data_IF_701750946739
#
_entry.id   IF_701750946739
#
_cell.length_a   1.000
_cell.length_b   1.000
_cell.length_c   1.000
_cell.angle_alpha   90.00
_cell.angle_beta   90.00
_cell.angle_gamma   90.00
#
_symmetry.space_group_name_H-M   'P 1'
#
loop_
_entity.id
_entity.type
_entity.pdbx_description
1 polymer ?
#
# COMPACT_ATOMS: atom_id res chain seq x y z
N UNK A 1 -14.73 62.57 -2.78
CA UNK A 1 -13.50 61.30 -2.41
C UNK A 1 -14.29 59.77 -2.85
N UNK A 2 -13.55 59.15 -3.56
CA UNK A 2 -13.31 57.46 -4.47
C UNK A 2 -15.18 57.25 -4.64
N UNK A 3 -15.33 57.09 -5.59
CA UNK A 3 -14.95 55.79 -6.79
C UNK A 3 -15.18 54.59 -6.67
N UNK A 4 -16.62 54.22 -6.91
CA UNK A 4 -16.31 52.61 -7.88
C UNK A 4 -15.87 51.30 -7.35
N UNK A 5 -16.56 50.31 -7.06
CA UNK A 5 -16.50 49.43 -7.54
C UNK A 5 -17.59 48.07 -7.02
N UNK A 6 -18.42 47.53 -7.74
CA UNK A 6 -19.25 46.68 -7.56
C UNK A 6 -18.73 45.66 -8.13
N UNK A 7 -18.28 44.66 -7.41
CA UNK A 7 -17.73 43.77 -7.85
C UNK A 7 -18.85 42.58 -7.59
N UNK A 8 -19.57 41.89 -8.62
CA UNK A 8 -20.06 40.65 -9.07
C UNK A 8 -19.56 39.50 -8.55
N UNK A 9 -19.75 39.29 -7.66
CA UNK A 9 -19.26 37.57 -6.74
C UNK A 9 -20.32 36.62 -7.77
N UNK A 10 -19.57 36.20 -8.91
CA UNK A 10 -20.11 35.07 -9.41
C UNK A 10 -19.62 34.01 -8.48
N UNK A 11 -20.42 33.50 -8.13
CA UNK A 11 -20.20 32.18 -7.05
C UNK A 11 -20.57 31.06 -8.38
N UNK A 12 -19.83 30.53 -9.12
CA UNK A 12 -20.25 29.47 -9.78
C UNK A 12 -19.62 28.25 -8.99
N UNK A 13 -21.25 28.19 -8.66
CA UNK A 13 -21.21 26.65 -7.51
C UNK A 13 -20.97 25.59 -8.58
N UNK A 14 -20.10 25.15 -8.55
CA UNK A 14 -20.09 23.57 -10.07
C UNK A 14 -20.04 22.75 -8.40
N UNK A 15 -21.31 22.69 -7.79
CA UNK A 15 -21.62 21.45 -7.07
C UNK A 15 -21.34 19.88 -7.86
N UNK A 16 -20.10 19.56 -8.28
CA UNK A 16 -20.10 18.40 -9.03
C UNK A 16 -20.32 17.55 -7.95
N UNK A 17 -21.30 17.20 -7.09
CA UNK A 17 -21.65 15.62 -6.60
C UNK A 17 -20.65 15.06 -6.98
N UNK A 18 -19.14 14.66 -5.98
CA UNK A 18 -18.51 13.87 -6.20
C UNK A 18 -19.29 12.48 -6.45
N UNK A 19 -18.74 12.11 -7.99
CA UNK A 19 -19.28 10.80 -8.29
C UNK A 19 -19.38 9.79 -7.31
N UNK A 20 -20.24 9.25 -6.66
CA UNK A 20 -20.19 8.08 -6.30
C UNK A 20 -19.52 6.98 -6.81
N UNK A 21 -18.05 6.82 -6.69
CA UNK A 21 -17.03 6.82 -7.11
C UNK A 21 -16.83 4.59 -7.38
N UNK A 22 -16.58 4.63 -8.34
CA UNK A 22 -16.88 3.07 -9.12
C UNK A 22 -16.86 2.14 -8.27
N UNK A 23 -17.37 1.62 -7.13
CA UNK A 23 -17.42 0.89 -6.16
C UNK A 23 -17.77 -0.46 -6.47
N UNK A 24 -18.10 -0.63 -7.30
CA UNK A 24 -18.55 -1.72 -8.27
C UNK A 24 -17.63 -2.26 -9.31
N UNK A 25 -17.08 -3.15 -9.10
CA UNK A 25 -16.05 -3.34 -10.53
C UNK A 25 -17.09 -3.91 -11.50
N UNK A 26 -16.61 -2.82 -12.90
CA UNK A 26 -17.15 -3.45 -14.00
C UNK A 26 -16.50 -4.79 -14.71
N UNK A 27 -15.43 -5.32 -13.98
CA UNK A 27 -15.41 -6.62 -14.21
C UNK A 27 -14.63 -6.90 -12.75
N UNK A 28 -15.13 -8.12 -12.50
CA UNK A 28 -14.42 -9.08 -11.46
C UNK A 28 -14.39 -11.12 -11.69
N UNK A 29 -13.36 -11.58 -11.68
CA UNK A 29 -12.58 -13.08 -11.96
C UNK A 29 -11.86 -13.63 -11.09
N UNK A 30 -11.22 -14.92 -12.01
CA UNK A 30 -10.59 -14.55 -11.97
C UNK A 30 -9.17 -15.45 -12.20
N UNK A 31 -7.97 -15.30 -11.71
CA UNK A 31 -6.58 -15.42 -12.92
C UNK A 31 -5.71 -16.61 -12.39
N UNK A 32 -5.79 -17.43 -12.84
CA UNK A 32 -4.85 -18.94 -12.73
C UNK A 32 -3.42 -17.77 -12.56
N UNK A 33 -3.11 -18.97 -11.73
CA UNK A 33 -1.53 -18.24 -11.33
C UNK A 33 -0.93 -19.56 -10.67
N UNK A 34 0.30 -19.80 -10.46
CA UNK A 34 1.34 -20.85 -9.83
C UNK A 34 0.40 -21.20 -8.64
N UNK A 35 0.52 -22.07 -8.30
CA UNK A 35 -0.21 -22.49 -7.18
C UNK A 35 -1.76 -22.61 -6.78
N UNK A 36 -2.54 -22.07 -7.56
CA UNK A 36 -3.94 -21.89 -7.41
C UNK A 36 -4.64 -20.38 -8.24
N UNK A 37 -5.81 -20.07 -7.98
CA UNK A 37 -6.16 -18.84 -8.67
C UNK A 37 -6.69 -17.74 -8.28
N UNK A 38 -5.91 -16.60 -7.89
CA UNK A 38 -6.37 -14.98 -7.51
C UNK A 38 -7.47 -14.21 -8.21
N UNK A 39 -8.06 -13.88 -7.13
CA UNK A 39 -9.23 -13.25 -7.88
C UNK A 39 -8.65 -11.89 -8.00
N UNK A 40 -10.30 -11.18 -8.70
CA UNK A 40 -8.86 -9.55 -9.14
C UNK A 40 -10.44 -8.96 -9.49
N UNK A 41 -10.27 -7.60 -9.09
CA UNK A 41 -11.11 -6.63 -9.74
C UNK A 41 -10.53 -5.61 -11.07
N UNK A 42 -11.43 -5.01 -11.77
CA UNK A 42 -11.10 -3.93 -12.75
C UNK A 42 -11.97 -3.09 -12.25
N UNK A 43 -11.78 -1.41 -12.50
CA UNK A 43 -12.06 -0.38 -12.99
C UNK A 43 -12.03 0.34 -13.96
N UNK A 44 -12.39 1.17 -14.49
CA UNK A 44 -12.01 2.02 -15.48
C UNK A 44 -11.82 1.20 -16.29
N UNK A 45 -12.99 0.75 -17.61
CA UNK A 45 -12.57 -0.30 -18.12
C UNK A 45 -12.13 0.48 -19.44
N UNK A 46 -12.68 1.59 -19.77
CA UNK A 46 -12.74 2.57 -21.21
C UNK A 46 -11.37 3.20 -21.40
N UNK A 47 -10.69 2.92 -20.68
CA UNK A 47 -8.90 3.50 -20.55
C UNK A 47 -8.29 2.18 -20.87
N UNK A 48 -8.91 0.75 -20.94
CA UNK A 48 -8.13 0.07 -21.39
C UNK A 48 -7.17 0.38 -22.72
N UNK A 49 -5.84 -0.24 -23.21
CA UNK A 49 -5.41 0.12 -24.33
C UNK A 49 -5.21 1.60 -24.47
N UNK A 50 -5.42 2.70 -24.01
CA UNK A 50 -5.30 3.89 -23.60
C UNK A 50 -4.60 4.60 -22.82
N UNK A 51 -3.91 4.17 -21.78
CA UNK A 51 -3.56 4.70 -20.66
C UNK A 51 -2.62 3.00 -19.99
N UNK A 52 -1.77 3.11 -19.37
CA UNK A 52 -0.90 2.03 -18.52
C UNK A 52 -1.89 1.76 -17.64
N UNK A 53 -2.20 0.62 -17.28
CA UNK A 53 -2.88 -0.23 -16.15
C UNK A 53 -2.33 0.03 -15.13
N UNK A 54 -3.13 0.10 -13.86
CA UNK A 54 -2.73 0.30 -12.77
C UNK A 54 -3.01 -0.83 -11.64
N UNK A 55 -1.98 -1.46 -11.16
CA UNK A 55 -2.25 -2.61 -10.85
C UNK A 55 -1.88 -2.64 -9.27
N UNK A 56 -2.56 -2.92 -7.92
CA UNK A 56 -2.28 -2.37 -6.65
C UNK A 56 -2.03 -3.94 -6.10
N UNK A 57 -0.87 -3.77 -5.30
CA UNK A 57 -0.78 -4.95 -4.49
C UNK A 57 -0.95 -4.50 -2.79
N UNK A 58 -1.75 -5.42 -2.40
CA UNK A 58 -2.00 -4.84 -0.65
C UNK A 58 -0.95 -5.36 0.35
N UNK A 59 -0.79 -5.18 1.20
CA UNK A 59 -0.28 -5.12 2.38
C UNK A 59 -0.09 -6.83 2.87
N UNK A 60 0.42 -6.90 4.69
CA UNK A 60 0.62 -7.83 5.24
C UNK A 60 1.61 -8.65 5.44
N UNK A 61 2.47 -9.75 4.91
CA UNK A 61 1.49 -10.61 3.76
C UNK A 61 0.27 -11.04 4.79
N UNK A 62 -0.50 -11.18 3.83
CA UNK A 62 -2.06 -12.11 4.19
C UNK A 62 -2.81 -11.11 4.76
N UNK A 63 -2.87 -9.83 3.79
CA UNK A 63 -3.93 -8.49 3.91
C UNK A 63 -5.02 -8.91 2.48
N UNK A 64 -5.58 -7.79 1.98
CA UNK A 64 -6.43 -7.78 0.75
C UNK A 64 -6.47 -6.64 0.53
N UNK A 65 -7.08 -6.68 -0.93
CA UNK A 65 -7.33 -5.15 -1.43
C UNK A 65 -8.20 -4.32 -1.29
N UNK A 66 -9.17 -4.80 -0.18
CA UNK A 66 -9.75 -3.78 0.85
C UNK A 66 -9.19 -2.35 1.18
N UNK A 67 -8.28 -2.33 2.12
CA UNK A 67 -7.19 -1.37 2.45
C UNK A 67 -6.79 -0.45 1.00
N UNK A 68 -6.72 -1.46 0.01
CA UNK A 68 -6.55 0.10 -1.31
C UNK A 68 -7.34 0.42 -2.61
N UNK A 69 -8.93 -0.09 -2.00
CA UNK A 69 -10.10 0.70 -2.06
C UNK A 69 -9.74 1.68 -2.54
N UNK A 70 -9.13 3.15 -2.00
CA UNK A 70 -9.44 4.88 -2.44
C UNK A 70 -8.66 4.65 -4.18
N UNK A 71 -7.42 3.91 -4.77
CA UNK A 71 -6.78 3.87 -5.99
C UNK A 71 -8.37 3.38 -6.44
N UNK A 72 -9.52 3.07 -6.19
CA UNK A 72 -10.91 3.00 -7.61
C UNK A 72 -11.48 4.32 -8.18
N UNK A 73 -10.78 5.58 -7.32
CA UNK A 73 -10.98 7.07 -7.66
C UNK A 73 -10.37 7.33 -8.99
N UNK A 74 -9.08 6.61 -8.96
CA UNK A 74 -8.42 7.01 -10.06
C UNK A 74 -9.07 6.41 -11.37
N UNK A 75 -10.20 5.37 -11.72
CA UNK A 75 -10.53 4.89 -12.38
C UNK A 75 -11.01 6.01 -13.43
N UNK A 76 -11.14 6.92 -13.24
CA UNK A 76 -11.68 8.31 -14.24
C UNK A 76 -11.01 8.47 -14.94
N UNK A 77 -9.91 8.41 -14.80
CA UNK A 77 -8.65 8.43 -16.00
C UNK A 77 -7.92 7.10 -16.31
N UNK A 78 -7.50 6.05 -15.76
CA UNK A 78 -6.67 5.00 -15.65
C UNK A 78 -7.31 3.94 -15.20
N UNK A 79 -7.45 2.32 -16.44
CA UNK A 79 -7.81 1.09 -16.05
C UNK A 79 -6.82 0.81 -14.14
N UNK A 80 -8.06 0.40 -13.87
CA UNK A 80 -7.45 0.28 -11.95
C UNK A 80 -7.48 -1.54 -11.84
N UNK A 81 -6.68 -2.21 -11.46
CA UNK A 81 -6.81 -3.46 -10.90
C UNK A 81 -6.36 -3.61 -9.22
N UNK A 82 -7.24 -4.12 -8.92
CA UNK A 82 -7.07 -4.85 -7.20
C UNK A 82 -7.24 -5.99 -7.48
N UNK A 83 -6.73 -6.72 -6.65
CA UNK A 83 -6.58 -8.53 -6.79
C UNK A 83 -6.11 -8.98 -5.19
N UNK A 84 -6.54 -9.76 -4.64
CA UNK A 84 -6.60 -10.78 -3.37
C UNK A 84 -5.23 -11.31 -4.11
N UNK A 85 -3.91 -11.73 -3.10
CA UNK A 85 -2.74 -12.45 -3.58
C UNK A 85 -3.14 -13.94 -2.74
N UNK A 86 -3.01 -14.65 -3.75
CA UNK A 86 -2.86 -16.30 -3.27
C UNK A 86 -3.09 -16.22 -2.02
N UNK A 87 -3.93 -17.25 -1.71
CA UNK A 87 -4.12 -17.35 0.13
C UNK A 87 -4.80 -16.47 0.86
N UNK A 88 -5.24 -15.50 0.10
CA UNK A 88 -5.74 -14.16 1.17
C UNK A 88 -7.50 -13.91 0.12
N UNK A 89 -7.89 -13.04 1.06
CA UNK A 89 -9.03 -12.67 0.54
C UNK A 89 -10.17 -13.67 -0.13
N UNK A 90 -10.86 -13.45 -1.68
CA UNK A 90 -11.76 -13.77 -2.23
C UNK A 90 -10.79 -15.19 -2.95
N UNK A 91 -9.16 -15.05 -3.22
CA UNK A 91 -8.29 -15.93 -3.67
C UNK A 91 -8.72 -17.42 -3.17
N UNK A 92 -8.28 -18.31 -3.86
CA UNK A 92 -8.05 -19.40 -3.14
C UNK A 92 -7.18 -19.88 -2.18
N UNK A 93 -7.06 -20.27 -1.32
CA UNK A 93 -6.60 -20.44 -0.03
C UNK A 93 -5.89 -22.00 0.00
N UNK A 94 -5.24 -22.26 -1.46
CA UNK A 94 -4.09 -23.82 -0.73
C UNK A 94 -3.59 -24.22 0.34
N UNK A 95 -3.21 -22.91 1.43
CA UNK A 95 -2.33 -23.36 2.45
C UNK A 95 -1.14 -24.13 2.16
N UNK A 96 -0.71 -23.61 1.71
CA UNK A 96 1.19 -24.62 1.55
C UNK A 96 1.80 -23.02 1.59
N UNK A 97 2.23 -23.26 2.31
CA UNK A 97 4.16 -22.62 2.36
C UNK A 97 4.93 -22.21 1.59
N UNK A 98 4.78 -23.57 0.55
CA UNK A 98 5.82 -23.21 -0.59
C UNK A 98 5.37 -22.24 -1.27
N UNK A 99 4.09 -21.67 -1.45
CA UNK A 99 3.55 -20.33 -2.17
C UNK A 99 4.09 -19.15 -1.30
N UNK A 100 4.30 -19.22 0.09
CA UNK A 100 4.70 -17.86 0.59
C UNK A 100 6.08 -17.48 0.49
N UNK A 101 6.60 -16.88 -0.49
CA UNK A 101 8.10 -16.90 -1.35
C UNK A 101 7.94 -15.44 -2.19
N UNK A 102 8.43 -14.14 -1.96
CA UNK A 102 8.65 -13.05 -2.22
C UNK A 102 8.57 -13.59 -3.98
N UNK A 103 9.59 -14.11 -4.37
CA UNK A 103 9.33 -14.61 -6.07
C UNK A 103 7.84 -14.75 -7.04
N UNK A 104 7.55 -15.28 -5.74
CA UNK A 104 6.18 -16.11 -6.46
C UNK A 104 5.06 -15.44 -6.34
N UNK A 105 4.74 -14.23 -5.37
CA UNK A 105 3.80 -13.22 -5.10
C UNK A 105 4.48 -12.36 -6.18
N UNK A 106 5.59 -11.82 -6.44
CA UNK A 106 5.98 -11.28 -7.79
C UNK A 106 5.38 -11.66 -9.05
N UNK A 107 5.66 -12.65 -9.02
CA UNK A 107 5.40 -14.05 -10.22
C UNK A 107 3.88 -13.75 -10.43
N UNK A 108 3.24 -13.52 -9.70
CA UNK A 108 1.96 -13.19 -10.20
C UNK A 108 1.15 -11.70 -10.57
N UNK A 109 2.54 -11.02 -11.06
CA UNK A 109 2.01 -9.51 -11.34
C UNK A 109 2.28 -9.67 -12.87
N UNK A 110 3.18 -11.10 -13.85
CA UNK A 110 3.30 -11.09 -14.63
C UNK A 110 1.85 -11.86 -15.33
N UNK A 111 1.61 -13.11 -14.40
CA UNK A 111 0.27 -13.61 -14.91
C UNK A 111 -1.34 -12.96 -15.13
N UNK A 112 -1.27 -11.89 -14.32
CA UNK A 112 -2.15 -10.99 -14.15
C UNK A 112 -1.98 -10.17 -15.48
N UNK A 113 -0.81 -9.41 -15.53
CA UNK A 113 -0.33 -8.98 -17.18
C UNK A 113 -0.71 -9.82 -18.04
N UNK A 114 -0.46 -11.01 -18.13
CA UNK A 114 -0.99 -11.49 -19.61
C UNK A 114 -2.60 -12.29 -19.71
N UNK A 115 -2.98 -12.30 -18.57
CA UNK A 115 -4.32 -12.88 -18.38
C UNK A 115 -5.41 -11.90 -19.16
N UNK A 116 -4.77 -10.89 -18.69
CA UNK A 116 -5.82 -9.11 -19.17
C UNK A 116 -4.66 -8.06 -20.49
N UNK A 117 -3.89 -8.92 -21.24
CA UNK A 117 -3.07 -8.23 -22.08
C UNK A 117 -2.81 -6.90 -21.37
N UNK A 118 -2.44 -6.59 -20.67
CA UNK A 118 -1.80 -5.58 -20.33
C UNK A 118 -0.11 -5.35 -20.73
N UNK A 119 0.11 -4.83 -21.52
CA UNK A 119 1.44 -4.25 -22.04
C UNK A 119 1.70 -2.94 -21.33
N UNK A 120 1.34 -1.59 -21.41
CA UNK A 120 1.43 -1.00 -20.62
C UNK A 120 0.99 -1.16 -19.07
N UNK A 121 1.94 -0.88 -17.96
CA UNK A 121 1.61 -0.96 -16.62
C UNK A 121 2.36 -0.36 -15.63
N UNK A 122 1.52 0.48 -14.42
CA UNK A 122 1.79 1.35 -13.46
C UNK A 122 1.80 0.29 -11.98
N UNK A 123 2.86 -0.04 -11.54
CA UNK A 123 2.42 -0.90 -10.48
C UNK A 123 2.61 -0.19 -9.44
N UNK A 124 1.35 -0.53 -7.99
CA UNK A 124 1.19 0.01 -6.92
C UNK A 124 1.21 -0.48 -5.74
N UNK A 125 2.06 -0.57 -4.60
CA UNK A 125 2.34 -1.45 -3.52
C UNK A 125 2.14 -0.78 -2.27
N UNK A 126 1.18 -1.19 -1.36
CA UNK A 126 1.29 -0.70 0.06
C UNK A 126 2.03 -1.27 1.16
N UNK A 127 2.75 -1.48 1.79
CA UNK A 127 3.35 -2.01 2.79
C UNK A 127 4.32 -3.37 2.45
N UNK A 128 3.47 -4.57 3.05
CA UNK A 128 3.87 -5.69 1.53
C UNK A 128 4.03 -5.56 0.02
N UNK A 129 2.97 -5.13 0.22
CA UNK A 129 2.81 -4.61 -1.43
C UNK A 129 3.43 -3.92 -2.11
N UNK A 130 3.90 -3.04 -1.33
CA UNK A 130 5.16 -1.92 -1.34
C UNK A 130 6.88 -2.98 -1.93
N UNK A 131 7.01 -4.12 -1.13
CA UNK A 131 8.16 -5.11 -1.11
C UNK A 131 7.89 -5.84 -2.99
N UNK A 132 6.28 -6.07 -2.89
CA UNK A 132 6.39 -6.50 -4.25
C UNK A 132 6.53 -5.75 -5.36
N UNK A 133 6.14 -4.36 -5.31
CA UNK A 133 6.14 -3.44 -6.27
C UNK A 133 7.90 -3.20 -6.52
N UNK A 134 8.38 -2.77 -5.57
CA UNK A 134 9.95 -2.65 -5.71
C UNK A 134 11.00 -3.87 -6.02
N UNK A 135 10.29 -5.15 -5.71
CA UNK A 135 11.16 -6.72 -6.76
C UNK A 135 10.40 -6.14 -8.14
N UNK A 136 9.25 -5.80 -8.39
CA UNK A 136 8.79 -5.48 -9.78
C UNK A 136 9.88 -4.86 -11.18
N UNK A 137 9.88 -3.55 -9.88
CA UNK A 137 10.51 -2.56 -10.42
C UNK A 137 11.68 -2.59 -10.96
N UNK A 138 12.67 -3.47 -9.85
CA UNK A 138 14.05 -3.86 -10.18
C UNK A 138 14.16 -4.38 -11.50
N UNK A 139 13.01 -5.55 -11.73
CA UNK A 139 13.56 -6.18 -12.71
C UNK A 139 13.29 -5.26 -13.74
N UNK A 140 12.88 -4.27 -14.19
CA UNK A 140 12.91 -3.19 -15.30
C UNK A 140 12.25 -3.71 -16.34
N UNK A 141 11.23 -4.67 -16.28
CA UNK A 141 10.25 -5.21 -17.09
C UNK A 141 9.94 -4.17 -18.61
N UNK A 142 9.73 -5.02 -19.65
CA UNK A 142 8.44 -4.48 -20.37
C UNK A 142 7.63 -3.83 -20.46
N UNK A 143 7.54 -2.64 -20.57
CA UNK A 143 6.35 -2.11 -20.38
C UNK A 143 5.58 -1.48 -19.52
N UNK A 144 6.77 -1.99 -17.96
CA UNK A 144 6.63 -1.14 -16.88
C UNK A 144 7.20 0.87 -17.16
N UNK A 145 5.40 1.54 -16.82
CA UNK A 145 5.60 2.65 -16.53
C UNK A 145 5.98 3.68 -15.63
N UNK A 146 5.26 2.96 -14.21
CA UNK A 146 6.20 3.57 -13.06
C UNK A 146 5.81 2.99 -12.07
N UNK A 147 6.10 3.67 -10.67
CA UNK A 147 6.37 2.54 -9.55
C UNK A 147 5.61 3.37 -8.21
N UNK A 148 4.61 2.90 -7.50
CA UNK A 148 4.02 4.08 -6.26
C UNK A 148 4.34 3.00 -5.82
N UNK A 149 5.27 3.75 -4.58
CA UNK A 149 5.64 2.78 -3.52
C UNK A 149 4.96 3.35 -2.17
N UNK A 150 3.82 2.80 -1.38
CA UNK A 150 3.30 3.20 -0.71
C UNK A 150 3.73 3.08 0.42
N UNK A 151 4.51 3.42 1.67
CA UNK A 151 4.47 3.03 3.12
C UNK A 151 5.29 1.66 2.96
N UNK A 152 6.42 1.54 2.16
CA UNK A 152 6.76 0.03 1.50
C UNK A 152 7.57 -0.41 2.75
N UNK A 153 7.31 -1.87 2.67
CA UNK A 153 8.42 -2.57 2.95
C UNK A 153 9.69 -2.82 2.77
N UNK A 154 11.22 -2.25 2.29
CA UNK A 154 12.04 -2.49 1.75
C UNK A 154 13.10 -2.72 2.60
N UNK A 155 13.43 -2.17 3.74
CA UNK A 155 14.97 -3.80 4.64
C UNK A 155 13.52 -4.09 6.03
N UNK A 156 13.66 -5.36 6.26
CA UNK A 156 13.18 -5.77 7.33
C UNK A 156 13.87 -5.05 8.91
N UNK A 157 15.41 -5.44 9.02
CA UNK A 157 16.13 -4.56 9.32
C UNK A 157 15.98 -2.92 9.48
N UNK A 158 15.36 -2.36 8.71
CA UNK A 158 15.28 -0.83 9.05
C UNK A 158 14.41 -0.93 9.68
N UNK A 159 13.13 -1.18 8.96
CA UNK A 159 11.56 -1.75 9.76
C UNK A 159 11.18 -1.66 11.03
N UNK A 160 11.89 -2.42 11.67
CA UNK A 160 12.15 -3.12 12.95
C UNK A 160 12.95 -1.48 13.77
N UNK A 161 14.15 -0.91 13.43
CA UNK A 161 14.78 -0.18 13.48
C UNK A 161 13.94 1.50 13.78
N UNK A 162 13.09 1.78 12.88
CA UNK A 162 12.25 2.75 12.87
C UNK A 162 10.97 2.30 13.97
N UNK A 163 10.62 1.37 13.23
CA UNK A 163 9.68 0.95 14.48
C UNK A 163 9.43 1.02 16.08
N UNK A 164 11.25 0.64 16.48
CA UNK A 164 11.82 0.74 17.90
C UNK A 164 12.17 2.09 18.37
N UNK A 165 12.12 3.30 17.35
CA UNK A 165 12.72 4.48 17.65
C UNK A 165 10.84 5.28 18.00
N UNK A 166 10.11 4.21 17.28
CA UNK A 166 8.72 4.94 17.89
C UNK A 166 8.02 4.31 19.40
N UNK A 167 8.52 3.20 19.40
CA UNK A 167 8.23 2.45 20.66
C UNK A 167 8.58 3.34 21.66
N UNK A 168 9.97 3.63 21.56
CA UNK A 168 10.86 4.64 22.62
C UNK A 168 10.02 5.89 22.89
N UNK A 169 9.19 6.47 21.54
CA UNK A 169 8.31 7.87 22.57
C UNK A 169 6.82 7.08 23.02
N UNK A 170 6.70 5.86 23.62
CA UNK A 170 5.69 5.61 24.02
C UNK A 170 5.86 5.73 25.50
N UNK A 171 4.73 5.71 26.01
CA UNK A 171 5.48 5.71 27.59
C UNK A 171 6.11 4.87 28.41
N UNK A 172 6.85 5.25 28.96
CA UNK A 172 7.94 4.57 29.29
C UNK A 172 7.74 2.86 29.52
N UNK A 173 6.50 2.42 30.80
CA UNK A 173 5.77 1.38 31.29
C UNK A 173 5.24 0.79 29.90
N UNK A 174 4.88 1.20 28.40
CA UNK A 174 4.02 0.49 27.82
C UNK A 174 5.76 0.18 26.96
N UNK A 175 6.51 0.93 26.48
CA UNK A 175 7.49 0.60 25.86
C UNK A 175 8.45 -0.46 26.94
N UNK A 176 8.15 -0.28 28.02
CA UNK A 176 8.61 -1.76 28.83
C UNK A 176 7.96 -2.56 28.47
N UNK A 177 6.76 -3.11 28.52
CA UNK A 177 5.69 -3.80 28.52
C UNK A 177 5.86 -4.78 27.05
N UNK A 178 6.45 -3.82 26.02
CA UNK A 178 6.45 -4.52 24.54
C UNK A 178 7.87 -5.46 24.17
N UNK A 179 8.86 -4.98 24.83
CA UNK A 179 10.04 -5.09 25.14
C UNK A 179 10.40 -6.58 26.28
N UNK A 180 9.37 -6.75 26.91
CA UNK A 180 9.25 -7.62 27.80
C UNK A 180 8.71 -9.06 27.04
N UNK A 181 7.21 -8.91 26.87
CA UNK A 181 6.42 -10.25 26.10
C UNK A 181 7.40 -10.29 25.48
N UNK A 182 8.21 -9.39 23.99
CA UNK A 182 8.58 -9.94 23.28
C UNK A 182 9.36 -10.88 22.97
N UNK A 183 10.45 -10.32 24.28
CA UNK A 183 11.68 -11.61 24.80
C UNK A 183 11.03 -12.55 25.54
N UNK A 184 10.14 -12.38 26.06
CA UNK A 184 9.55 -14.01 26.84
C UNK A 184 8.76 -14.48 25.75
N UNK A 185 8.62 -14.50 24.64
CA UNK A 185 7.85 -14.69 23.65
C UNK A 185 5.93 -14.79 23.66
N UNK A 186 5.70 -13.91 24.52
CA UNK A 186 4.23 -13.57 25.41
C UNK A 186 3.60 -12.55 24.26
N UNK A 187 3.32 -12.54 23.41
CA UNK A 187 3.27 -11.88 22.54
C UNK A 187 0.90 -11.60 22.69
N UNK A 188 0.74 -12.86 23.09
CA UNK A 188 -0.39 -12.93 22.96
C UNK A 188 -1.00 -12.42 24.15
N UNK A 189 -0.63 -11.68 25.37
CA UNK A 189 -0.58 -11.40 26.60
C UNK A 189 -1.79 -9.98 26.44
N UNK A 190 -2.74 -10.28 27.35
CA UNK A 190 -3.66 -8.88 27.23
C UNK A 190 -2.69 -7.41 27.22
N UNK A 191 -1.59 -7.22 28.75
CA UNK A 191 -0.39 -6.45 28.55
C UNK A 191 -0.08 -5.78 26.98
N UNK A 192 0.91 -6.89 26.73
CA UNK A 192 0.94 -6.81 25.17
C UNK A 192 0.42 -6.05 24.48
N UNK A 193 -0.86 -6.68 24.06
CA UNK A 193 -2.34 -6.54 23.30
C UNK A 193 -2.74 -4.83 23.14
N UNK A 194 -2.35 -4.65 24.80
CA UNK A 194 -2.64 -2.96 25.11
C UNK A 194 -2.10 -2.03 24.56
N UNK A 195 -0.96 -2.51 24.77
CA UNK A 195 0.50 -1.73 24.64
C UNK A 195 0.63 -1.42 23.03
N UNK A 196 0.30 -2.79 22.36
CA UNK A 196 -0.15 -2.69 20.53
C UNK A 196 -0.81 -1.93 20.21
N UNK A 197 -1.67 -2.17 20.79
CA UNK A 197 -3.19 -0.58 20.54
C UNK A 197 -2.61 0.39 20.78
N UNK A 198 -2.36 1.13 21.52
CA UNK A 198 -1.15 2.17 21.80
C UNK A 198 -0.49 2.46 20.66
N UNK A 199 0.45 1.45 20.47
CA UNK A 199 1.51 1.80 19.13
C UNK A 199 0.26 2.14 18.14
N UNK A 200 -0.30 0.98 17.93
CA UNK A 200 -1.09 1.19 16.23
C UNK A 200 -2.51 2.54 16.27
N UNK A 201 -2.73 3.08 17.36
CA UNK A 201 -3.62 4.00 17.60
C UNK A 201 -2.11 5.27 17.20
N UNK A 202 -1.35 5.30 17.26
CA UNK A 202 -0.49 6.51 17.01
C UNK A 202 0.21 6.31 15.61
N UNK A 203 0.69 4.96 15.31
CA UNK A 203 1.78 4.56 14.06
C UNK A 203 0.68 3.69 13.06
N UNK A 204 -0.22 3.42 13.12
CA UNK A 204 -1.20 2.31 12.11
C UNK A 204 -2.14 3.28 11.32
N UNK A 205 -3.06 3.60 12.51
CA UNK A 205 -4.61 4.40 12.20
C UNK A 205 -4.51 4.98 12.85
N UNK A 206 -4.77 6.32 12.46
CA UNK A 206 -5.03 8.12 13.26
C UNK A 206 -6.08 8.54 13.25
N UNK A 207 -6.97 8.63 12.34
CA UNK A 207 -7.64 9.34 11.79
C UNK A 207 -9.39 8.63 11.84
N UNK A 208 -10.15 8.53 11.93
CA UNK A 208 -11.71 8.46 11.45
C UNK A 208 -11.83 8.12 10.64
N UNK A 209 -11.44 8.61 9.32
CA UNK A 209 -11.19 8.15 7.82
C UNK A 209 -10.80 6.69 7.80
N UNK A 210 -9.99 6.76 8.32
CA UNK A 210 -8.76 5.34 8.54
C UNK A 210 -9.91 4.18 8.98
N UNK A 211 -10.22 4.66 10.59
CA UNK A 211 -11.41 3.99 10.57
C UNK A 211 -12.34 3.27 10.20
N UNK A 212 -13.07 4.39 9.88
CA UNK A 212 -14.20 4.13 9.12
C UNK A 212 -14.46 4.66 8.03
N UNK A 213 -13.62 3.57 6.87
CA UNK A 213 -13.61 3.74 5.40
C UNK A 213 -15.15 4.43 4.92
N UNK A 214 -15.22 4.65 3.64
CA UNK A 214 -16.48 5.13 2.96
C UNK A 214 -16.53 4.06 1.66
N UNK A 215 -15.58 2.78 1.70
CA UNK A 215 -15.79 2.10 0.62
C UNK A 215 -16.21 0.80 1.28
N UNK A 216 -17.07 -0.09 0.28
CA UNK A 216 -17.86 -1.13 0.46
C UNK A 216 -16.40 -2.14 1.25
N UNK A 217 -16.78 -2.78 1.94
CA UNK A 217 -15.93 -4.18 2.16
C UNK A 217 -16.55 -5.27 2.49
N UNK A 218 -16.60 -6.15 0.89
CA UNK A 218 -17.04 -7.37 0.62
C UNK A 218 -15.77 -8.63 0.62
N UNK A 219 -16.26 -9.88 1.07
CA UNK A 219 -15.40 -10.97 1.19
C UNK A 219 -14.73 -11.39 2.21
N UNK A 220 -13.64 -12.31 2.54
CA UNK A 220 -13.45 -12.83 3.84
C UNK A 220 -12.43 -11.80 3.55
N UNK A 221 -11.37 -11.18 5.38
CA UNK A 221 -10.74 -10.71 4.88
C UNK A 221 -9.73 -10.57 5.46
N UNK A 222 -8.69 -11.62 5.88
CA UNK A 222 -7.33 -11.77 6.32
C UNK A 222 -7.28 -13.09 6.20
N UNK A 223 -5.53 -13.34 6.21
CA UNK A 223 -4.95 -14.70 6.59
C UNK A 223 -3.72 -15.02 7.54
N UNK A 224 -4.03 -15.09 8.70
CA UNK A 224 -3.57 -14.55 10.01
C UNK A 224 -2.12 -15.87 10.05
N UNK A 225 -2.76 -16.61 9.48
CA UNK A 225 -1.28 -18.05 9.61
C UNK A 225 -0.18 -17.35 8.48
N UNK A 226 -0.83 -17.35 7.19
CA UNK A 226 0.20 -16.28 6.30
C UNK A 226 1.23 -15.17 7.18
N UNK A 227 0.26 -14.08 7.61
CA UNK A 227 0.81 -12.72 8.51
C UNK A 227 2.23 -13.34 9.32
N UNK A 228 1.38 -14.34 10.61
CA UNK A 228 2.48 -15.02 11.45
C UNK A 228 3.70 -15.75 10.84
N UNK A 229 3.29 -16.45 10.15
CA UNK A 229 4.85 -17.23 9.13
C UNK A 229 5.66 -16.28 8.42
N UNK A 230 5.10 -15.23 7.66
CA UNK A 230 5.86 -14.97 6.87
C UNK A 230 6.93 -13.36 8.05
N UNK A 231 5.66 -12.79 8.12
CA UNK A 231 6.46 -11.57 9.29
C UNK A 231 6.35 -11.96 10.36
N UNK A 232 5.10 -12.22 11.53
CA UNK A 232 4.97 -11.86 12.95
C UNK A 232 3.96 -11.99 13.53
N UNK A 233 3.84 -11.30 14.57
CA UNK A 233 2.92 -11.55 15.89
C UNK A 233 2.64 -9.91 15.43
N UNK A 234 3.20 -9.03 15.56
CA UNK A 234 3.05 -7.71 15.22
C UNK A 234 3.85 -7.20 14.42
N UNK A 235 3.41 -5.59 13.73
CA UNK A 235 4.11 -4.99 12.69
C UNK A 235 5.70 -4.34 12.80
N UNK A 236 5.89 -4.48 14.42
CA UNK A 236 7.02 -4.33 14.86
C UNK A 236 7.85 -5.60 15.48
N UNK A 237 7.48 -7.07 15.61
CA UNK A 237 8.49 -7.70 16.01
C UNK A 237 8.18 -9.03 14.46
N UNK A 238 9.28 -9.22 13.78
CA UNK A 238 9.36 -10.01 12.34
C UNK A 238 10.39 -11.24 12.76
N UNK A 239 9.50 -12.04 13.42
CA UNK A 239 10.77 -13.40 13.77
C UNK A 239 10.21 -14.48 11.89
N UNK A 240 9.52 -13.97 11.56
CA UNK A 240 8.97 -14.99 10.20
C UNK A 240 10.05 -15.11 9.40
N UNK A 241 9.71 -15.76 8.00
CA UNK A 241 10.52 -15.55 6.80
C UNK A 241 11.14 -14.11 6.06
N UNK A 242 10.57 -13.41 6.45
CA UNK A 242 11.30 -11.91 5.91
C UNK A 242 12.22 -11.30 7.11
N UNK A 243 12.27 -12.17 8.10
CA UNK A 243 12.95 -11.43 9.37
C UNK A 243 14.47 -10.59 8.19
N UNK A 244 15.19 -11.02 7.37
CA UNK A 244 16.59 -10.71 6.91
C UNK A 244 15.83 -10.49 5.37
N UNK A 245 14.88 -10.20 5.36
CA UNK A 245 14.74 -9.32 3.99
C UNK A 245 15.37 -7.94 4.02
N UNK A 246 15.88 -7.79 2.42
CA UNK A 246 16.23 -6.70 2.21
C UNK A 246 16.71 -6.35 0.55
N UNK A 247 15.97 -5.25 -0.02
CA UNK A 247 15.75 -5.30 -1.56
C UNK A 247 16.58 -3.76 -1.35
N UNK A 248 17.21 -2.74 -0.80
CA UNK A 248 17.59 -1.69 -0.87
C UNK A 248 19.16 -1.64 -1.82
N UNK A 249 19.52 -2.57 -1.52
CA UNK A 249 20.82 -2.44 -2.71
C UNK A 249 20.26 -2.47 -4.07
N UNK A 250 19.29 -3.10 -4.14
CA UNK A 250 18.62 -3.37 -5.80
C UNK A 250 18.21 -1.97 -6.32
N UNK A 251 17.77 -0.74 -5.22
CA UNK A 251 16.82 0.07 -5.54
C UNK A 251 17.54 0.98 -6.79
N UNK A 252 18.90 1.15 -6.60
CA UNK A 252 19.53 2.46 -7.97
C UNK A 252 19.64 1.87 -9.17
N UNK A 253 18.95 0.38 -9.73
CA UNK A 253 18.75 -0.30 -10.41
C UNK A 253 17.43 -0.31 -11.27
N UNK A 254 16.38 0.45 -10.62
CA UNK A 254 15.48 0.67 -11.07
C UNK A 254 15.47 2.28 -12.19
N UNK A 255 14.70 1.97 -13.26
CA UNK A 255 14.61 2.87 -14.35
C UNK A 255 13.51 3.64 -14.64
N UNK A 256 12.42 3.20 -14.30
CA UNK A 256 11.20 3.77 -14.08
C UNK A 256 11.00 5.19 -13.01
N UNK A 257 10.36 6.21 -13.16
CA UNK A 257 9.50 6.89 -12.58
C UNK A 257 9.12 6.23 -11.49
N UNK A 258 9.11 6.71 -10.22
CA UNK A 258 9.02 6.12 -9.01
C UNK A 258 8.54 7.13 -8.11
N UNK A 259 7.23 7.34 -7.06
CA UNK A 259 6.58 7.71 -6.29
C UNK A 259 6.46 7.04 -4.97
N UNK A 260 7.51 7.45 -4.29
CA UNK A 260 7.69 7.32 -2.70
C UNK A 260 6.78 7.91 -1.59
N UNK A 261 5.37 7.17 -1.31
CA UNK A 261 4.61 8.02 -0.43
C UNK A 261 4.36 7.39 0.84
N UNK A 262 4.49 8.07 1.95
CA UNK A 262 4.35 7.37 3.59
C UNK A 262 3.67 8.23 4.63
N UNK A 263 2.99 7.89 5.45
CA UNK A 263 2.51 9.13 6.54
C UNK A 263 3.30 9.55 7.25
N UNK A 264 3.33 11.06 7.95
CA UNK A 264 4.21 11.59 8.94
C UNK A 264 5.02 10.88 10.10
N UNK A 265 3.22 9.58 10.72
CA UNK A 265 3.48 9.02 11.39
C UNK A 265 3.97 7.81 10.89
N UNK A 266 4.19 7.01 10.24
CA UNK A 266 4.57 5.70 9.51
C UNK A 266 5.51 5.12 10.03
N UNK A 267 4.70 3.56 9.77
CA UNK A 267 6.14 2.56 10.62
C UNK A 267 7.19 2.05 9.64
N UNK A 268 6.79 2.96 8.20
CA UNK A 268 7.59 2.90 7.40
C UNK A 268 8.03 4.13 7.59
N UNK A 269 8.90 5.11 8.00
CA UNK A 269 9.00 5.70 9.11
C UNK A 269 9.42 6.99 7.88
N UNK A 270 8.96 8.21 7.73
CA UNK A 270 9.26 9.45 7.28
C UNK A 270 10.56 9.44 6.42
N UNK A 271 11.76 9.36 7.45
CA UNK A 271 13.50 9.27 7.41
C UNK A 271 13.64 8.14 6.30
N UNK A 272 13.21 6.90 6.72
CA UNK A 272 13.51 5.64 5.72
C UNK A 272 12.89 6.02 4.71
N UNK A 273 11.80 6.44 4.40
CA UNK A 273 10.90 6.57 2.97
C UNK A 273 11.99 7.43 2.10
N UNK A 274 12.30 8.63 2.69
CA UNK A 274 12.87 9.80 2.22
C UNK A 274 14.66 8.96 1.52
N UNK A 275 15.15 8.49 2.72
CA UNK A 275 16.47 7.70 2.19
C UNK A 275 16.40 6.66 1.19
N UNK A 276 15.23 5.62 1.28
CA UNK A 276 15.24 4.55 -0.40
C UNK A 276 14.80 5.16 -0.91
N UNK A 277 14.11 6.31 -0.91
CA UNK A 277 13.63 7.08 -2.36
C UNK A 277 15.10 8.12 -2.78
N UNK A 278 15.58 8.39 -2.12
CA UNK A 278 17.31 8.20 -2.66
C UNK A 278 18.05 8.17 -3.12
N UNK A 279 17.85 6.75 -3.29
CA UNK A 279 18.14 5.41 -4.12
C UNK A 279 18.09 5.25 -5.06
N UNK A 280 16.65 5.34 -5.36
CA UNK A 280 16.19 5.28 -7.19
C UNK A 280 16.40 6.76 -7.81
N UNK A 281 17.01 6.61 -8.85
CA UNK A 281 17.47 7.76 -9.54
C UNK A 281 16.52 8.87 -9.89
N UNK A 282 15.04 8.13 -10.64
CA UNK A 282 14.22 9.10 -10.61
C UNK A 282 12.96 8.82 -9.59
N UNK A 283 13.13 8.93 -8.54
CA UNK A 283 12.00 9.08 -7.38
C UNK A 283 11.72 10.36 -6.81
N UNK A 284 10.34 10.75 -6.76
CA UNK A 284 9.89 11.66 -5.88
C UNK A 284 9.45 11.39 -4.47
N UNK A 285 9.86 12.31 -3.20
CA UNK A 285 9.24 11.18 -2.02
C UNK A 285 7.25 12.31 -1.67
N UNK A 286 6.90 12.05 -1.09
CA UNK A 286 5.80 12.69 -0.75
C UNK A 286 5.36 12.09 0.75
N UNK A 287 5.01 12.84 1.49
CA UNK A 287 4.72 12.80 2.94
C UNK A 287 3.20 13.85 3.32
N UNK A 288 2.46 12.44 4.07
CA UNK A 288 1.27 12.67 3.72
C UNK A 288 1.07 13.14 5.20
N UNK A 289 0.36 14.48 5.45
CA UNK A 289 0.31 14.97 6.91
C UNK A 289 -0.64 14.42 7.99
N UNK A 290 -0.73 14.47 8.93
CA UNK A 290 -1.47 13.60 9.62
C UNK A 290 -1.63 12.01 9.87
N UNK A 291 -1.11 11.42 9.13
CA UNK A 291 -1.09 10.08 8.30
C UNK A 291 0.04 9.43 9.16
N UNK A 292 -0.75 8.21 9.45
CA UNK A 292 0.38 6.99 10.06
C UNK A 292 0.62 5.85 8.92
N UNK A 293 0.27 4.61 8.92
CA UNK A 293 0.85 3.18 8.13
C UNK A 293 -0.49 3.16 7.01
N UNK A 294 -1.60 3.09 7.16
CA UNK A 294 -3.15 3.38 6.52
C UNK A 294 -3.58 4.40 5.93
N UNK A 295 -2.00 4.97 5.04
CA UNK A 295 -1.91 6.60 5.04
C UNK A 295 -2.87 6.76 4.05
N UNK A 296 -3.08 6.43 3.26
CA UNK A 296 -4.36 6.86 2.75
C UNK A 296 -6.18 6.77 2.84
N UNK A 297 -5.83 6.10 4.01
CA UNK A 297 -7.53 6.06 4.82
C UNK A 297 -7.20 7.56 5.81
N UNK A 298 -6.29 7.48 6.38
CA UNK A 298 -6.06 8.40 7.06
C UNK A 298 -6.07 9.88 6.83
N UNK A 299 -5.85 10.19 5.22
CA UNK A 299 -5.54 11.51 4.90
C UNK A 299 -5.78 11.00 3.10
N UNK A 300 -6.73 10.79 2.81
CA UNK A 300 -7.42 9.97 1.46
C UNK A 300 -7.60 11.44 0.35
N UNK A 301 -7.67 12.85 0.91
CA UNK A 301 -7.59 13.73 -0.04
C UNK A 301 -6.43 13.90 -0.60
N UNK A 302 -5.51 14.38 0.49
CA UNK A 302 -4.29 14.45 0.07
C UNK A 302 -3.25 13.08 -0.49
N UNK A 303 -3.64 12.08 -0.24
CA UNK A 303 -3.08 11.16 -0.66
C UNK A 303 -3.34 10.59 -2.59
N UNK A 304 -4.64 11.18 -2.63
CA UNK A 304 -5.08 10.61 -3.97
C UNK A 304 -4.98 11.94 -4.65
N UNK A 305 -4.68 13.15 -3.81
CA UNK A 305 -3.88 14.57 -4.46
C UNK A 305 -2.63 14.09 -5.20
N UNK A 306 -1.77 13.69 -4.75
CA UNK A 306 -0.36 13.34 -4.57
C UNK A 306 0.06 12.53 -6.23
N UNK A 307 -1.16 11.02 -5.71
CA UNK A 307 -1.28 10.08 -6.65
C UNK A 307 -1.11 10.97 -8.23
N UNK A 308 -2.45 11.89 -7.99
CA UNK A 308 -2.72 11.98 -9.56
C UNK A 308 -1.81 13.31 -9.96
N UNK A 309 -1.13 14.04 -9.33
CA UNK A 309 0.17 15.00 -9.63
C UNK A 309 1.36 14.12 -10.17
N UNK A 310 1.72 13.33 -9.21
CA UNK A 310 2.27 12.29 -9.79
C UNK A 310 2.12 11.90 -11.20
N UNK A 311 0.95 10.66 -11.33
CA UNK A 311 0.62 10.42 -12.56
C UNK A 311 0.55 11.02 -13.63
N UNK A 312 -0.11 12.57 -13.53
CA UNK A 312 -0.20 13.47 -14.66
C UNK A 312 0.97 13.58 -15.09
N UNK A 313 1.99 13.94 -14.30
CA UNK A 313 3.83 14.26 -15.02
C UNK A 313 4.63 12.54 -15.58
N UNK A 314 3.53 11.95 -15.50
CA UNK A 314 4.45 11.09 -16.49
C UNK A 314 4.18 11.34 -18.39
N UNK A 315 3.21 12.01 -18.30
CA UNK A 315 2.84 12.04 -20.26
C UNK A 315 3.58 14.21 -20.28
N UNK A 316 4.28 14.03 -19.66
CA UNK A 316 5.47 15.55 -19.91
C UNK A 316 6.55 14.83 -19.75
#
# INVERSE_FOLDING_TARGET
>A
MLRLALAALIALSLLTLPAQAHQDPEIAGYIQVDGGKVWYRLNGREHLGKRPAIIVMHGGPGGTHRGNMPYVALADEFPVILYDQLGTGNSERPNNPENWRVERFVAEIDHIRAALGLDDVIIAGHSWGGTLAAEYAVRNPEGLKAAILSSPLISTRQWIADNQEWIDQLPPETAATIRKHEAEGTTNHPDYRAAEAAFYARHMCRTEGCRNSRYRVDGPNWNPVMYETMWGPTEFFAPGTLKDYDISPQLPTVKVPTLMICGEYDEAAPKSCRRFAGMIPNAKTVIVPGAGHATMGDNEEFYMMALRIFLKGLNE
#
